data_IF_824785135727
#
_entry.id   IF_824785135727
#
_cell.length_a   1.000
_cell.length_b   1.000
_cell.length_c   1.000
_cell.angle_alpha   90.00
_cell.angle_beta   90.00
_cell.angle_gamma   90.00
#
_symmetry.space_group_name_H-M   'P 1'
#
loop_
_entity.id
_entity.type
_entity.pdbx_description
1 polymer ?
#
# COMPACT_ATOMS: atom_id res chain seq x y z
N UNK A 1 23.20 16.55 -34.24
CA UNK A 1 21.47 15.96 -33.47
C UNK A 1 21.85 14.40 -33.25
N UNK A 2 23.06 14.04 -32.60
CA UNK A 2 23.70 12.84 -31.82
C UNK A 2 23.01 12.62 -30.02
N UNK A 3 22.46 13.60 -29.47
CA UNK A 3 22.18 13.46 -27.89
C UNK A 3 20.87 13.27 -28.05
N UNK A 4 19.91 13.33 -28.56
CA UNK A 4 18.71 12.68 -28.74
C UNK A 4 18.32 11.25 -28.67
N UNK A 5 18.85 10.82 -29.82
CA UNK A 5 18.42 8.84 -29.71
C UNK A 5 19.38 8.20 -28.90
N UNK A 6 19.80 8.43 -28.03
CA UNK A 6 21.01 8.26 -26.88
C UNK A 6 19.96 8.23 -25.72
N UNK A 7 19.03 9.54 -25.49
CA UNK A 7 18.31 9.84 -24.46
C UNK A 7 16.93 9.05 -24.24
N UNK A 8 16.44 8.79 -25.37
CA UNK A 8 15.16 7.89 -25.91
C UNK A 8 15.09 6.54 -25.45
N UNK A 9 16.66 5.92 -25.89
CA UNK A 9 17.58 4.66 -25.46
C UNK A 9 17.43 4.26 -24.34
N UNK A 10 17.88 5.19 -23.33
CA UNK A 10 18.02 5.36 -22.00
C UNK A 10 16.84 5.08 -21.39
N UNK A 11 15.96 6.07 -22.00
CA UNK A 11 14.30 5.77 -21.28
C UNK A 11 13.76 4.63 -21.32
N UNK A 12 14.10 3.72 -22.35
CA UNK A 12 13.53 2.81 -23.01
C UNK A 12 13.56 1.51 -22.52
N UNK A 13 15.19 1.40 -21.91
CA UNK A 13 15.93 0.67 -21.02
C UNK A 13 15.39 0.64 -19.44
N UNK A 14 14.97 1.85 -18.93
CA UNK A 14 14.72 2.27 -17.42
C UNK A 14 13.55 1.49 -17.53
N UNK A 15 12.42 2.28 -18.75
CA UNK A 15 11.16 2.09 -18.88
C UNK A 15 11.10 0.16 -18.81
N UNK A 16 11.84 -0.49 -19.59
CA UNK A 16 12.16 -2.05 -19.48
C UNK A 16 12.04 -2.61 -18.33
N UNK A 17 13.30 -2.16 -17.50
CA UNK A 17 13.31 -2.63 -16.03
C UNK A 17 12.78 -2.47 -15.09
N UNK A 18 12.29 -1.28 -15.44
CA UNK A 18 10.99 -0.83 -14.30
C UNK A 18 10.07 -1.92 -14.64
N UNK A 19 9.60 -2.23 -15.98
CA UNK A 19 8.33 -2.89 -15.82
C UNK A 19 8.54 -4.59 -15.30
N UNK A 20 9.86 -5.08 -15.94
CA UNK A 20 10.73 -6.67 -15.26
C UNK A 20 10.20 -6.35 -13.54
N UNK A 21 10.76 -5.29 -12.89
CA UNK A 21 10.62 -5.49 -11.47
C UNK A 21 9.09 -5.17 -11.03
N UNK A 22 7.99 -4.76 -11.61
CA UNK A 22 6.69 -4.69 -11.62
C UNK A 22 6.50 -6.40 -11.70
N UNK A 23 6.89 -6.96 -13.05
CA UNK A 23 6.32 -7.86 -12.61
C UNK A 23 6.20 -9.76 -12.05
N UNK A 24 7.57 -9.44 -11.24
CA UNK A 24 7.97 -10.31 -9.91
C UNK A 24 7.64 -9.70 -8.41
N UNK A 25 6.48 -8.80 -8.49
CA UNK A 25 5.65 -8.88 -7.52
C UNK A 25 4.91 -9.35 -6.86
N UNK A 26 5.43 -10.88 -6.58
CA UNK A 26 4.16 -11.78 -6.38
C UNK A 26 3.22 -11.15 -5.16
N UNK A 27 2.16 -11.05 -5.22
CA UNK A 27 1.18 -11.07 -4.51
C UNK A 27 1.05 -11.99 -3.03
N UNK A 28 1.89 -11.51 -1.94
CA UNK A 28 1.93 -12.56 -0.85
C UNK A 28 1.48 -12.48 0.10
N UNK A 29 -0.20 -12.97 0.79
CA UNK A 29 -0.81 -12.51 1.66
C UNK A 29 -0.46 -11.86 3.09
N UNK A 30 0.72 -13.36 3.53
CA UNK A 30 1.67 -12.93 4.70
C UNK A 30 2.48 -11.51 4.64
N UNK A 31 3.36 -11.13 3.66
CA UNK A 31 4.02 -10.05 3.07
C UNK A 31 3.30 -8.69 3.31
N UNK A 32 1.71 -8.75 2.85
CA UNK A 32 0.77 -7.79 2.50
C UNK A 32 0.24 -7.28 4.68
N UNK A 33 0.21 -8.27 4.55
CA UNK A 33 -0.91 -8.26 6.41
C UNK A 33 0.13 -7.82 7.14
N UNK A 34 1.43 -8.70 6.70
CA UNK A 34 2.74 -7.76 7.94
C UNK A 34 3.16 -6.42 7.26
N UNK A 35 3.33 -5.84 6.33
CA UNK A 35 3.22 -4.71 5.83
C UNK A 35 2.41 -3.25 6.05
N UNK A 36 0.71 -4.28 6.36
CA UNK A 36 -0.43 -3.25 6.63
C UNK A 36 -0.24 -3.10 8.42
N UNK A 37 0.37 -4.35 9.47
CA UNK A 37 0.43 -4.14 10.73
C UNK A 37 2.21 -3.19 10.45
N UNK A 38 3.00 -3.08 9.53
CA UNK A 38 3.83 -2.47 10.32
C UNK A 38 4.13 -0.38 9.59
N UNK A 39 2.89 -0.75 8.94
CA UNK A 39 2.37 0.79 8.70
C UNK A 39 1.39 1.35 10.16
N UNK A 40 0.78 0.75 10.70
CA UNK A 40 0.21 1.02 11.61
C UNK A 40 0.24 0.56 13.31
N UNK A 41 0.88 -0.21 13.17
CA UNK A 41 1.53 -0.66 14.73
C UNK A 41 3.44 -0.69 14.63
N UNK A 42 3.74 -1.21 13.56
CA UNK A 42 5.34 -1.47 13.70
C UNK A 42 5.80 -0.38 13.58
N UNK A 43 7.37 -0.54 13.24
CA UNK A 43 8.41 0.48 13.60
C UNK A 43 8.16 1.54 12.38
N UNK A 44 7.58 1.65 11.38
CA UNK A 44 7.27 2.61 10.45
C UNK A 44 6.07 3.61 10.47
N UNK A 45 4.96 3.23 11.85
CA UNK A 45 4.20 3.76 12.25
C UNK A 45 4.49 5.52 12.57
N UNK A 46 5.24 5.86 13.38
CA UNK A 46 5.52 7.34 13.33
C UNK A 46 5.56 8.11 12.11
N UNK A 47 6.27 7.38 10.79
CA UNK A 47 6.51 8.04 9.66
C UNK A 47 5.47 8.13 8.86
N UNK A 48 4.51 6.97 8.92
CA UNK A 48 3.09 6.66 8.44
C UNK A 48 2.35 7.86 8.82
N UNK A 49 2.00 7.54 10.00
CA UNK A 49 1.01 8.38 10.95
C UNK A 49 0.90 9.87 10.64
N UNK A 50 2.50 10.66 10.46
CA UNK A 50 2.93 11.92 10.36
C UNK A 50 2.36 12.37 8.72
N UNK A 51 2.88 11.19 8.11
CA UNK A 51 2.28 11.85 6.53
C UNK A 51 0.94 11.57 6.39
N UNK A 52 0.18 11.23 6.65
CA UNK A 52 -1.19 10.77 6.66
C UNK A 52 -1.98 11.71 7.54
N UNK A 53 -1.65 11.63 8.55
CA UNK A 53 -1.92 12.97 9.19
C UNK A 53 -2.29 14.27 8.44
N UNK A 54 -1.11 14.45 8.13
CA UNK A 54 -0.74 15.48 7.39
C UNK A 54 -1.62 15.71 5.86
N UNK A 55 -2.15 15.14 5.42
CA UNK A 55 -2.28 13.93 3.88
C UNK A 55 -4.05 14.33 4.03
N UNK A 56 -4.61 13.29 5.46
CA UNK A 56 -6.11 12.89 5.20
C UNK A 56 -6.86 13.81 6.33
N UNK A 57 -5.43 13.99 7.41
CA UNK A 57 -6.53 14.82 8.53
C UNK A 57 -6.01 13.94 9.72
N UNK A 58 -6.12 14.67 10.89
CA UNK A 58 -6.28 13.44 12.37
C UNK A 58 -7.72 12.59 12.58
N UNK A 59 -8.66 13.36 12.48
CA UNK A 59 -10.20 12.42 11.96
C UNK A 59 -9.98 11.45 11.79
N UNK A 60 -9.38 10.79 10.55
CA UNK A 60 -9.87 10.03 9.30
C UNK A 60 -8.57 9.11 9.54
N UNK A 61 -7.12 9.48 10.42
CA UNK A 61 -6.30 8.81 10.49
C UNK A 61 -6.61 7.86 11.47
N UNK A 62 -7.36 8.47 13.11
CA UNK A 62 -8.21 8.03 13.72
C UNK A 62 -9.19 6.85 13.56
N UNK A 63 -9.62 7.14 13.00
CA UNK A 63 -10.88 5.66 11.76
C UNK A 63 -9.93 4.74 11.22
N UNK A 64 -9.14 5.15 10.44
CA UNK A 64 -8.31 4.22 10.17
C UNK A 64 -7.59 3.12 10.59
N UNK A 65 -7.10 4.02 11.62
CA UNK A 65 -6.37 3.15 13.04
C UNK A 65 -7.15 1.99 13.87
N UNK A 66 -8.39 2.27 14.29
CA UNK A 66 -9.27 2.01 14.92
C UNK A 66 -9.93 0.78 14.48
N UNK A 67 -10.16 1.12 12.74
CA UNK A 67 -10.44 -0.07 11.65
C UNK A 67 -9.45 -1.04 11.93
N UNK A 68 -8.37 -0.66 11.65
CA UNK A 68 -7.12 -1.89 12.08
C UNK A 68 -7.20 -2.56 13.22
N UNK A 69 -7.63 -2.59 14.36
CA UNK A 69 -8.06 -3.01 15.25
C UNK A 69 -9.00 -4.61 15.34
N UNK A 70 -9.69 -4.54 14.94
CA UNK A 70 -10.48 -5.81 14.17
C UNK A 70 -9.44 -6.97 13.47
N UNK A 71 -8.75 -6.23 12.23
CA UNK A 71 -7.83 -7.04 11.67
C UNK A 71 -6.41 -7.51 12.18
N UNK A 72 -5.96 -6.83 13.15
CA UNK A 72 -4.79 -7.19 14.27
C UNK A 72 -5.42 -8.51 15.07
N UNK A 73 -6.24 -8.28 15.39
CA UNK A 73 -7.35 -9.17 16.24
C UNK A 73 -7.44 -10.69 15.06
N UNK A 74 -7.63 -10.62 14.27
CA UNK A 74 -8.58 -11.44 13.25
C UNK A 74 -6.86 -12.49 12.83
N UNK A 75 -5.40 -11.53 12.80
CA UNK A 75 -4.34 -12.52 12.77
C UNK A 75 -4.15 -12.03 11.05
N UNK A 76 -2.79 -12.62 11.09
CA UNK A 76 -1.95 -12.13 9.53
C UNK A 76 -2.65 -13.31 8.78
N UNK A 77 -3.08 -13.97 8.78
CA UNK A 77 -3.49 -15.18 7.46
C UNK A 77 -5.12 -14.39 6.89
N UNK A 78 -5.73 -13.91 7.90
CA UNK A 78 -7.12 -13.57 7.62
C UNK A 78 -7.14 -12.21 7.01
N UNK A 79 -5.97 -11.05 7.61
CA UNK A 79 -5.84 -9.63 7.28
C UNK A 79 -5.54 -10.03 5.61
N UNK A 80 -4.12 -10.75 5.61
CA UNK A 80 -3.68 -11.16 4.35
C UNK A 80 -4.60 -11.60 3.17
N UNK A 81 -5.38 -12.86 3.43
CA UNK A 81 -6.38 -12.84 2.44
C UNK A 81 -7.54 -12.02 1.86
N UNK A 82 -7.70 -11.19 3.31
CA UNK A 82 -8.60 -9.40 2.71
C UNK A 82 -7.91 -8.85 1.92
N UNK A 83 -6.89 -8.74 2.33
CA UNK A 83 -6.24 -7.56 1.21
C UNK A 83 -5.83 -8.01 0.22
N UNK A 84 -5.52 -9.34 0.18
CA UNK A 84 -5.16 -9.98 -1.46
C UNK A 84 -6.52 -9.86 -2.01
N UNK A 85 -7.73 -10.32 -1.37
CA UNK A 85 -8.92 -10.09 -2.19
C UNK A 85 -9.23 -8.69 -2.64
N UNK A 86 -9.47 -7.85 -1.65
CA UNK A 86 -9.33 -6.43 -1.79
C UNK A 86 -8.48 -6.19 -3.18
N UNK A 87 -7.22 -6.35 -3.31
CA UNK A 87 -6.55 -5.79 -4.42
C UNK A 87 -6.87 -6.78 -5.56
N UNK A 88 -7.49 -7.65 -5.77
CA UNK A 88 -7.83 -8.45 -6.60
C UNK A 88 -9.18 -8.34 -7.19
N UNK A 89 -10.13 -7.90 -6.63
CA UNK A 89 -11.49 -7.77 -6.80
C UNK A 89 -11.96 -6.39 -7.46
N UNK A 90 -10.81 -5.57 -6.63
CA UNK A 90 -10.32 -4.08 -7.38
C UNK A 90 -9.67 -3.93 -8.81
N UNK A 91 -9.29 -4.93 -8.98
CA UNK A 91 -7.63 -4.68 -9.52
C UNK A 91 -6.83 -3.64 -9.43
N UNK A 92 -6.77 -3.58 -8.06
CA UNK A 92 -5.68 -2.84 -7.99
C UNK A 92 -4.84 -2.37 -6.79
N UNK A 93 -3.82 -3.01 -8.39
CA UNK A 93 -2.33 -3.27 -7.29
C UNK A 93 -1.81 -1.84 -6.76
N UNK A 94 -2.21 -0.88 -6.96
CA UNK A 94 -1.72 0.48 -6.23
C UNK A 94 -1.74 0.21 -4.58
N UNK A 95 -3.31 -0.46 -4.37
CA UNK A 95 -3.64 -0.81 -2.55
C UNK A 95 -2.62 -1.80 -2.29
N UNK A 96 -1.80 -2.49 -2.45
CA UNK A 96 -0.83 -3.36 -2.29
C UNK A 96 -0.58 -2.26 -0.67
N UNK A 97 -0.45 -2.87 0.75
CA UNK A 97 0.54 -2.81 1.65
C UNK A 97 2.23 -1.67 1.70
N UNK A 98 2.62 -3.33 0.74
CA UNK A 98 3.89 -3.15 0.92
C UNK A 98 4.46 -1.99 -0.18
N UNK A 99 3.70 -1.55 -1.64
CA UNK A 99 3.68 -0.91 -2.18
C UNK A 99 3.25 0.73 -1.45
N UNK A 100 2.48 0.95 -0.82
CA UNK A 100 1.48 2.28 -0.10
C UNK A 100 3.06 2.34 1.05
N UNK A 101 3.57 0.85 1.58
CA UNK A 101 4.45 1.52 2.89
C UNK A 101 5.87 2.18 2.17
N UNK A 102 6.36 1.62 0.85
CA UNK A 102 7.72 1.94 0.35
C UNK A 102 7.29 3.22 0.02
N UNK A 103 6.62 3.84 -1.15
CA UNK A 103 6.04 4.99 -1.16
C UNK A 103 6.05 6.08 -0.25
N UNK A 104 5.09 6.21 0.98
CA UNK A 104 5.42 6.27 2.12
C UNK A 104 6.71 7.16 2.41
N UNK A 105 7.42 6.03 2.82
CA UNK A 105 8.74 6.19 3.33
C UNK A 105 10.03 6.79 2.06
N UNK A 106 9.32 6.52 0.95
CA UNK A 106 10.05 7.48 -0.66
C UNK A 106 9.59 9.52 -0.23
N UNK A 107 8.48 9.67 0.67
CA UNK A 107 7.82 11.07 0.91
C UNK A 107 6.59 10.99 0.08
N UNK A 108 6.25 10.36 -0.36
CA UNK A 108 5.41 10.15 -1.45
C UNK A 108 3.79 10.02 -0.45
N UNK A 109 3.98 10.95 0.16
CA UNK A 109 2.44 11.49 0.76
C UNK A 109 1.04 11.20 0.59
N UNK A 110 0.35 11.43 -0.64
CA UNK A 110 -0.66 10.88 -1.38
C UNK A 110 -0.72 9.19 -1.14
N UNK A 111 0.29 8.77 -1.38
CA UNK A 111 -0.14 7.47 -1.00
C UNK A 111 -0.57 6.69 0.62
N UNK A 112 -1.35 7.46 1.34
CA UNK A 112 -2.11 7.71 2.13
C UNK A 112 -3.62 7.45 1.65
N UNK A 113 -3.94 8.50 0.59
CA UNK A 113 -5.16 7.87 0.57
C UNK A 113 -5.55 6.65 -0.18
N UNK A 114 -4.47 5.52 -1.14
CA UNK A 114 -4.78 4.57 -1.03
C UNK A 114 -4.66 3.40 0.40
N UNK A 115 -4.14 3.87 1.19
CA UNK A 115 -4.12 3.35 2.78
C UNK A 115 -5.49 3.60 3.09
N UNK A 116 -6.31 4.70 3.28
CA UNK A 116 -8.05 5.11 3.65
C UNK A 116 -8.45 4.19 2.82
N UNK A 117 -8.56 4.08 1.62
CA UNK A 117 -8.97 3.32 0.30
C UNK A 117 -9.48 1.88 0.87
N UNK A 118 -7.98 1.26 0.62
CA UNK A 118 -8.20 -0.17 1.59
C UNK A 118 -8.59 -0.47 2.91
N UNK A 119 -8.20 0.26 3.70
CA UNK A 119 -8.96 0.46 4.99
C UNK A 119 -10.36 0.39 4.85
N UNK A 120 -11.13 1.49 4.34
CA UNK A 120 -12.47 1.87 3.98
C UNK A 120 -13.19 -0.18 3.41
N UNK A 121 -12.37 -0.58 2.24
CA UNK A 121 -12.68 -1.44 1.68
C UNK A 121 -12.54 -2.92 2.33
N UNK A 122 -11.68 -2.90 3.65
CA UNK A 122 -11.67 -4.05 4.53
C UNK A 122 -12.39 -4.18 5.43
N UNK A 123 -13.03 -2.94 6.16
CA UNK A 123 -13.83 -2.47 6.89
C UNK A 123 -15.36 -2.79 6.40
N UNK A 124 -15.42 -3.02 5.29
CA UNK A 124 -16.46 -3.37 4.34
C UNK A 124 -16.77 -4.89 4.22
N UNK A 125 -15.66 -5.25 4.07
CA UNK A 125 -15.39 -6.90 4.28
C UNK A 125 -15.69 -7.68 5.25
N UNK A 126 -15.33 -6.25 6.42
CA UNK A 126 -16.10 -7.16 7.65
C UNK A 126 -17.46 -7.60 8.19
N UNK A 127 -18.18 -6.88 6.99
CA UNK A 127 -19.74 -6.47 7.26
C UNK A 127 -20.39 -7.75 6.82
N UNK A 128 -19.83 -8.39 5.93
CA UNK A 128 -20.20 -9.85 4.92
C UNK A 128 -19.85 -11.02 5.53
N UNK A 129 -18.63 -10.73 6.29
CA UNK A 129 -18.26 -12.52 7.29
C UNK A 129 -19.00 -12.36 7.87
#
# INVERSE_FOLDING_TARGET
MAGEEDAFAKVMEMDAAFKEQAKEAVLDPATEATALSEMLQGGSKHIVQEACVSTLGEGRWCELTQAHEFWRAAGIPATGGAVCKVVEDLDADHLRPTGILQRIKGGNAPACNGLSTLMKYLDGHKAGA
#
